data_IF_801612150503
#
_entry.id   IF_801612150503
#
_cell.length_a   1.000
_cell.length_b   1.000
_cell.length_c   1.000
_cell.angle_alpha   90.00
_cell.angle_beta   90.00
_cell.angle_gamma   90.00
#
_symmetry.space_group_name_H-M   'P 1'
#
loop_
_entity.id
_entity.type
_entity.pdbx_description
1 polymer ?
#
# COMPACT_ATOMS: atom_id res chain seq x y z
N UNK A 1 -21.53 5.73 4.19
CA UNK A 1 -20.99 4.23 3.98
C UNK A 1 -19.60 4.41 4.88
N UNK A 2 -19.66 2.80 5.80
CA UNK A 2 -18.94 2.98 7.07
C UNK A 2 -17.90 2.88 7.03
N UNK A 3 -16.97 3.83 7.65
CA UNK A 3 -15.84 4.18 8.35
C UNK A 3 -14.60 2.68 7.81
N UNK A 4 -15.34 1.66 8.86
CA UNK A 4 -15.00 -0.20 8.60
C UNK A 4 -14.87 -0.45 7.09
N UNK A 5 -15.73 0.35 6.27
CA UNK A 5 -15.51 -0.77 4.42
C UNK A 5 -14.78 -0.19 4.24
N UNK A 6 -14.22 1.41 3.92
CA UNK A 6 -13.57 2.27 3.69
C UNK A 6 -11.77 1.59 3.89
N UNK A 7 -11.68 1.41 5.54
CA UNK A 7 -10.79 0.60 6.22
C UNK A 7 -10.02 -0.46 5.65
N UNK A 8 -11.23 -1.58 5.77
CA UNK A 8 -10.70 -2.77 4.45
C UNK A 8 -10.68 -3.10 3.19
N UNK A 9 -10.95 -1.86 2.26
CA UNK A 9 -10.67 -1.43 1.04
C UNK A 9 -9.24 -1.08 1.19
N UNK A 10 -8.97 0.02 1.83
CA UNK A 10 -8.20 0.86 2.40
C UNK A 10 -6.64 -0.22 2.51
N UNK A 11 -6.84 -1.21 3.29
CA UNK A 11 -5.77 -2.15 3.43
C UNK A 11 -5.70 -3.20 2.47
N UNK A 12 -6.55 -3.70 2.01
CA UNK A 12 -6.63 -4.30 0.57
C UNK A 12 -5.53 -3.68 -0.19
N UNK A 13 -6.36 -2.91 -0.62
CA UNK A 13 -5.79 -2.18 -1.86
C UNK A 13 -4.52 -1.49 -1.36
N UNK A 14 -3.60 -1.02 -0.41
CA UNK A 14 -2.78 -0.49 -0.04
C UNK A 14 -1.43 -0.45 -1.16
N UNK A 15 -1.20 -1.45 -1.34
CA UNK A 15 -0.07 -1.89 -2.06
C UNK A 15 -0.63 -1.94 -3.86
N UNK A 16 -1.48 -2.10 -4.32
CA UNK A 16 -1.76 -1.70 -5.87
C UNK A 16 -1.00 -1.49 -6.90
N UNK A 17 -0.38 0.02 -6.08
CA UNK A 17 0.34 0.83 -6.81
C UNK A 17 1.42 -0.12 -7.31
N UNK A 18 2.26 -1.05 -6.47
CA UNK A 18 3.08 -2.11 -6.90
C UNK A 18 2.75 -2.72 -8.41
N UNK A 19 1.63 -2.80 -9.33
CA UNK A 19 1.12 -3.75 -10.00
C UNK A 19 1.07 -2.69 -10.93
N UNK A 20 0.72 -1.26 -10.88
CA UNK A 20 0.44 0.07 -11.94
C UNK A 20 2.04 0.01 -11.54
N UNK A 21 2.76 0.12 -11.26
CA UNK A 21 4.56 0.89 -11.36
C UNK A 21 5.17 -0.33 -12.60
N UNK A 22 4.77 -1.67 -12.39
CA UNK A 22 5.77 -2.60 -12.87
C UNK A 22 5.05 -2.99 -14.49
N UNK A 23 3.45 -2.31 -14.53
CA UNK A 23 2.52 -2.44 -16.22
C UNK A 23 3.25 -1.16 -16.62
N UNK A 24 3.24 -0.05 -16.01
CA UNK A 24 3.83 1.34 -17.18
C UNK A 24 5.67 1.81 -17.14
N UNK A 25 6.02 1.01 -16.17
CA UNK A 25 7.35 1.49 -15.81
C UNK A 25 7.44 2.79 -15.43
N UNK A 26 6.51 3.12 -14.73
CA UNK A 26 6.47 4.47 -14.17
C UNK A 26 7.42 4.99 -13.45
N UNK A 27 7.65 6.46 -13.75
CA UNK A 27 8.31 7.52 -12.69
C UNK A 27 7.44 7.90 -11.68
N UNK A 28 8.41 7.41 -10.56
CA UNK A 28 7.61 7.82 -8.91
C UNK A 28 7.85 6.47 -7.98
N UNK A 29 7.42 6.49 -7.11
CA UNK A 29 6.72 5.80 -5.91
C UNK A 29 5.60 4.91 -6.41
N UNK A 30 5.49 3.91 -5.88
CA UNK A 30 4.00 2.73 -5.98
C UNK A 30 3.01 3.51 -5.38
N UNK A 31 3.12 3.88 -4.02
CA UNK A 31 1.91 3.99 -3.49
C UNK A 31 1.42 5.98 -3.69
N UNK A 32 2.03 6.21 -4.53
CA UNK A 32 1.61 7.60 -5.63
C UNK A 32 0.64 6.69 -6.83
N UNK A 33 1.45 6.14 -7.28
CA UNK A 33 1.30 5.44 -8.44
C UNK A 33 -0.49 4.83 -7.91
N UNK A 34 -0.54 3.93 -7.26
CA UNK A 34 -1.66 3.41 -7.01
C UNK A 34 -2.47 4.30 -6.39
N UNK A 35 -2.62 5.57 -5.71
CA UNK A 35 -3.62 6.60 -5.61
C UNK A 35 -3.77 7.24 -6.47
N UNK A 36 -3.05 7.12 -7.79
CA UNK A 36 -3.60 8.40 -8.75
C UNK A 36 -4.09 7.22 -9.88
N UNK A 37 -3.79 5.81 -9.81
CA UNK A 37 -4.78 5.01 -10.57
C UNK A 37 -6.52 4.45 -9.93
N UNK A 38 -6.34 4.84 -8.48
CA UNK A 38 -7.60 4.54 -7.97
C UNK A 38 -8.65 5.90 -8.03
N UNK A 39 -8.36 6.79 -8.43
CA UNK A 39 -9.10 8.42 -8.94
C UNK A 39 -9.60 7.84 -9.72
N UNK A 40 -9.38 7.10 -10.72
CA UNK A 40 -9.89 6.75 -12.05
C UNK A 40 -12.10 5.89 -11.48
N UNK A 41 -11.51 5.62 -10.52
CA UNK A 41 -12.72 4.52 -9.84
C UNK A 41 -13.19 5.12 -8.66
N UNK A 42 -12.34 5.85 -8.22
CA UNK A 42 -13.11 6.33 -6.57
C UNK A 42 -12.80 8.33 -6.39
N UNK A 43 -13.73 8.60 -5.62
CA UNK A 43 -13.32 9.96 -5.51
C UNK A 43 -13.47 9.92 -3.44
N UNK A 44 -13.31 8.37 -2.60
CA UNK A 44 -13.35 8.32 -1.51
C UNK A 44 -11.69 8.58 -0.84
N UNK A 45 -12.03 10.01 -0.66
CA UNK A 45 -10.77 10.36 0.04
C UNK A 45 -9.95 9.61 0.97
N UNK A 46 -10.25 9.12 2.06
CA UNK A 46 -10.01 8.57 2.83
C UNK A 46 -9.67 7.02 2.14
N UNK A 47 -9.95 5.95 1.47
CA UNK A 47 -9.34 5.27 0.68
C UNK A 47 -8.34 5.69 -0.15
N UNK A 48 -8.45 6.67 -0.68
CA UNK A 48 -6.63 7.02 -1.39
C UNK A 48 -5.96 7.75 -0.69
N UNK A 49 -6.07 8.71 0.97
CA UNK A 49 -4.86 8.24 1.55
C UNK A 49 -4.44 6.86 2.23
N UNK A 50 -4.94 6.04 2.58
CA UNK A 50 -4.78 4.82 2.72
C UNK A 50 -3.84 4.34 1.71
N UNK A 51 -4.15 4.33 0.67
CA UNK A 51 -2.91 3.99 -0.54
C UNK A 51 -1.91 4.91 -0.79
N UNK A 52 -2.08 6.28 -0.79
CA UNK A 52 -1.43 7.57 -1.09
C UNK A 52 -0.24 7.43 0.00
N UNK A 53 -0.54 7.01 1.54
CA UNK A 53 0.50 7.17 2.75
C UNK A 53 0.50 5.69 3.87
N UNK A 54 0.36 5.08 3.12
CA UNK A 54 0.67 3.80 4.17
C UNK A 54 1.87 3.65 4.00
N UNK A 55 3.39 4.26 3.21
CA UNK A 55 4.11 3.83 3.70
C UNK A 55 4.74 5.10 4.54
N UNK A 56 5.80 4.65 5.94
CA UNK A 56 6.09 5.20 6.64
C UNK A 56 6.78 7.09 6.57
N UNK A 57 7.65 6.52 5.16
CA UNK A 57 8.06 7.93 4.82
C UNK A 57 7.61 9.13 4.37
N UNK A 58 6.59 8.69 3.56
CA UNK A 58 5.27 9.61 2.85
C UNK A 58 4.00 9.92 3.63
N UNK A 59 4.07 8.80 5.00
CA UNK A 59 3.04 9.47 6.21
C UNK A 59 3.85 10.60 7.29
N UNK A 60 4.82 10.20 7.51
CA UNK A 60 5.58 11.45 8.60
C UNK A 60 5.52 12.80 8.04
N UNK A 61 5.63 12.97 6.89
CA UNK A 61 5.33 14.12 6.40
C UNK A 61 4.19 14.65 5.70
N UNK A 62 3.05 13.73 5.21
CA UNK A 62 1.64 14.32 5.34
C UNK A 62 1.16 14.95 6.14
N UNK A 63 0.56 15.87 5.05
CA UNK A 63 -0.85 17.06 6.23
C UNK A 63 -2.23 16.03 5.97
N UNK A 64 -2.44 15.57 7.20
CA UNK A 64 -4.12 15.13 6.59
C UNK A 64 -4.67 14.83 8.16
N UNK A 65 -5.83 14.38 8.51
CA UNK A 65 -6.37 14.58 9.65
C UNK A 65 -5.67 13.37 10.41
N UNK A 66 -5.88 13.93 11.79
CA UNK A 66 -5.61 12.64 12.80
C UNK A 66 -5.87 11.40 12.69
N UNK A 67 -7.77 11.38 12.44
CA UNK A 67 -8.08 10.83 12.71
C UNK A 67 -8.14 9.86 11.06
N UNK A 68 -6.71 10.13 10.71
CA UNK A 68 -6.71 9.39 9.09
C UNK A 68 -6.71 8.05 9.13
N UNK A 69 -7.42 6.90 8.20
CA UNK A 69 -7.53 5.53 8.58
C UNK A 69 -5.98 5.58 7.99
N UNK A 70 -5.08 5.96 7.14
CA UNK A 70 -3.67 5.80 6.70
C UNK A 70 -2.76 5.19 7.73
N UNK A 71 -3.22 5.63 8.91
CA UNK A 71 -2.38 5.64 10.22
C UNK A 71 -2.63 4.35 10.64
N UNK A 72 -4.23 3.32 10.59
CA UNK A 72 -4.20 1.86 10.98
C UNK A 72 -3.59 1.18 9.74
N UNK A 73 -3.73 1.19 8.47
CA UNK A 73 -3.05 0.43 7.20
C UNK A 73 -1.51 0.83 7.47
N UNK A 74 -1.28 1.71 7.61
CA UNK A 74 0.63 2.03 8.22
C UNK A 74 0.82 0.65 8.90
N UNK A 75 0.26 0.81 10.00
CA UNK A 75 0.51 0.07 11.38
C UNK A 75 0.23 -1.19 10.81
N UNK A 76 -1.30 -1.36 10.24
CA UNK A 76 -1.13 -3.16 9.84
C UNK A 76 -0.17 -3.64 8.68
N UNK A 77 0.00 -2.86 8.05
CA UNK A 77 1.56 -3.66 6.92
C UNK A 77 2.75 -3.38 7.56
N UNK A 78 2.90 -2.76 8.78
CA UNK A 78 4.10 -3.46 9.42
C UNK A 78 4.01 -4.50 10.20
N UNK A 79 2.36 -4.52 10.23
CA UNK A 79 2.97 -5.72 11.54
C UNK A 79 2.81 -7.26 10.58
N UNK A 80 1.80 -6.99 9.38
CA UNK A 80 2.32 -7.85 8.46
C UNK A 80 3.67 -8.31 8.28
N UNK A 81 4.01 -7.58 7.12
CA UNK A 81 5.67 -7.63 6.93
C UNK A 81 6.38 -7.92 8.15
N UNK A 82 6.31 -7.88 8.97
CA UNK A 82 7.20 -7.93 10.55
C UNK A 82 6.88 -9.67 10.83
N UNK A 83 5.29 -10.47 10.32
CA UNK A 83 5.05 -12.12 10.01
C UNK A 83 6.01 -12.44 9.25
N UNK A 84 5.84 -11.92 8.35
CA UNK A 84 6.16 -12.57 6.78
C UNK A 84 8.05 -12.50 7.10
N UNK A 85 8.61 -11.57 7.39
CA UNK A 85 10.07 -11.72 7.95
C UNK A 85 10.46 -12.86 9.03
N UNK A 86 9.61 -12.93 10.11
CA UNK A 86 9.72 -14.14 11.35
C UNK A 86 9.86 -15.47 10.21
N UNK A 87 9.03 -16.00 9.67
CA UNK A 87 9.26 -16.87 8.53
C UNK A 87 10.16 -16.98 7.89
N UNK A 88 10.80 -15.78 7.41
CA UNK A 88 11.53 -15.85 5.97
C UNK A 88 13.10 -16.44 7.06
N UNK A 89 13.22 -15.94 8.73
CA UNK A 89 14.60 -16.07 9.14
C UNK A 89 14.59 -17.39 10.03
N UNK A 90 13.67 -18.01 10.07
CA UNK A 90 13.48 -19.88 10.03
C UNK A 90 13.94 -20.53 9.01
N UNK A 91 14.17 -20.34 8.07
CA UNK A 91 14.17 -21.15 6.75
C UNK A 91 14.38 -20.60 5.72
N UNK A 92 16.29 -20.66 5.24
CA UNK A 92 16.37 -20.28 3.95
C UNK A 92 15.85 -18.99 3.13
N UNK A 93 16.75 -18.02 2.89
CA UNK A 93 16.27 -16.57 1.93
C UNK A 93 16.41 -16.73 0.45
N UNK A 94 14.90 -16.57 0.39
CA UNK A 94 14.73 -15.88 -0.91
C UNK A 94 15.26 -14.76 -1.39
N UNK A 95 16.07 -14.16 -2.50
CA UNK A 95 15.60 -13.17 -2.63
C UNK A 95 14.44 -12.95 -4.02
N UNK A 96 13.86 -11.68 -3.52
CA UNK A 96 12.26 -11.44 -3.96
C UNK A 96 11.73 -11.97 -4.98
N UNK A 97 10.57 -12.43 -5.39
CA UNK A 97 10.17 -13.00 -6.23
C UNK A 97 10.38 -12.12 -7.16
N UNK A 98 10.68 -12.57 -8.46
CA UNK A 98 11.01 -11.85 -9.94
C UNK A 98 9.67 -12.72 -10.63
N UNK A 99 8.84 -11.99 -11.08
CA UNK A 99 7.64 -12.37 -12.06
C UNK A 99 8.36 -12.57 -13.37
N UNK A 100 8.15 -13.73 -13.56
CA UNK A 100 8.77 -14.21 -15.43
C UNK A 100 7.36 -13.61 -16.45
N UNK A 101 8.65 -12.52 -16.98
CA UNK A 101 7.98 -11.91 -18.11
C UNK A 101 7.47 -12.69 -19.28
N UNK A 102 8.04 -13.58 -19.38
CA UNK A 102 7.64 -14.24 -20.10
C UNK A 102 6.21 -15.39 -20.38
N UNK A 103 5.65 -15.69 -19.49
CA UNK A 103 4.25 -16.62 -19.11
C UNK A 103 3.12 -16.07 -20.10
#
# INVERSE_FOLDING_TARGET
MGCLETLVKGALLHDIGKVVYRANEGLGDHSTAGATFLRSYTEEKDLLRCVQYHHGRKLSSAVIPDNSLAYLVYEADNLASALDRREHDEGEGIAGQTFDKHM
#
